data_IF_483927433294
#
_entry.id   IF_483927433294
#
_cell.length_a   1.000
_cell.length_b   1.000
_cell.length_c   1.000
_cell.angle_alpha   90.00
_cell.angle_beta   90.00
_cell.angle_gamma   90.00
#
_symmetry.space_group_name_H-M   'P 1'
#
loop_
_entity.id
_entity.type
_entity.pdbx_description
1 polymer ?
#
# COMPACT_ATOMS: atom_id res chain seq x y z
N UNK A 1 -20.26 -1.66 -23.68
CA UNK A 1 -20.14 -0.03 -22.60
C UNK A 1 -19.76 -0.70 -21.19
N UNK A 2 -18.64 -0.34 -21.76
CA UNK A 2 -17.50 -0.32 -20.35
C UNK A 2 -18.02 1.01 -19.57
N UNK A 3 -18.27 1.09 -18.13
CA UNK A 3 -18.47 2.19 -17.46
C UNK A 3 -17.07 2.75 -17.22
N UNK A 4 -17.23 3.62 -17.62
CA UNK A 4 -15.98 4.83 -17.43
C UNK A 4 -15.29 4.73 -15.63
N UNK A 5 -14.35 4.27 -15.55
CA UNK A 5 -13.64 4.34 -14.95
C UNK A 5 -13.13 5.20 -14.60
N UNK A 6 -13.86 6.13 -13.84
CA UNK A 6 -13.06 7.43 -13.06
C UNK A 6 -12.21 7.20 -12.13
N UNK A 7 -11.07 7.20 -11.68
CA UNK A 7 -10.17 7.12 -10.97
C UNK A 7 -9.84 8.39 -10.62
N UNK A 8 -10.56 8.83 -9.15
CA UNK A 8 -10.19 10.28 -8.89
C UNK A 8 -9.01 10.44 -8.22
N UNK A 9 -8.05 10.52 -8.92
CA UNK A 9 -6.36 11.24 -8.48
C UNK A 9 -5.97 11.57 -6.76
N UNK A 10 -7.13 12.23 -5.98
CA UNK A 10 -6.62 12.82 -5.12
C UNK A 10 -7.40 11.46 -4.09
N UNK A 11 -8.29 10.76 -4.21
CA UNK A 11 -8.95 9.61 -3.78
C UNK A 11 -7.83 8.53 -3.44
N UNK A 12 -7.01 8.29 -4.38
CA UNK A 12 -5.53 7.54 -4.72
C UNK A 12 -4.74 7.49 -3.99
N UNK A 13 -4.29 9.03 -3.90
CA UNK A 13 -3.27 9.39 -3.05
C UNK A 13 -3.20 9.50 -1.52
N UNK A 14 -5.14 9.84 -1.30
CA UNK A 14 -5.42 9.35 0.52
C UNK A 14 -5.43 8.00 0.67
N UNK A 15 -5.53 6.91 -0.24
CA UNK A 15 -5.31 5.93 -0.04
C UNK A 15 -3.68 5.29 0.24
N UNK A 16 -3.14 5.82 -0.62
CA UNK A 16 -1.71 5.15 -0.56
C UNK A 16 -1.08 6.23 0.56
N UNK A 17 -1.44 7.41 1.40
CA UNK A 17 -1.30 7.62 2.66
C UNK A 17 -1.85 7.30 3.81
N UNK A 18 -3.13 6.83 3.28
CA UNK A 18 -3.76 6.13 4.94
C UNK A 18 -2.86 4.47 4.94
N UNK A 19 -2.55 3.93 3.97
CA UNK A 19 -1.57 2.72 4.24
C UNK A 19 -0.17 3.17 4.51
N UNK A 20 0.47 4.07 4.14
CA UNK A 20 1.90 3.89 4.69
C UNK A 20 1.59 4.55 5.91
N UNK A 21 0.43 5.55 6.72
CA UNK A 21 0.11 6.31 8.00
C UNK A 21 0.24 4.75 8.83
N UNK A 22 -0.34 3.53 8.35
CA UNK A 22 -1.09 2.46 8.71
C UNK A 22 0.21 1.40 8.88
N UNK A 23 1.32 1.57 7.80
CA UNK A 23 2.54 0.77 8.22
C UNK A 23 3.76 1.40 9.42
N UNK A 24 3.47 2.43 9.33
CA UNK A 24 4.37 3.32 10.27
C UNK A 24 3.48 3.10 11.79
N UNK A 25 2.36 3.26 11.82
CA UNK A 25 1.81 3.10 13.45
C UNK A 25 2.57 1.24 13.51
N UNK A 26 2.29 0.71 12.76
CA UNK A 26 2.63 -1.08 13.54
C UNK A 26 3.94 -0.72 13.53
N UNK A 27 5.09 -0.46 12.78
CA UNK A 27 6.03 -0.15 13.39
C UNK A 27 6.82 0.40 14.31
N UNK A 28 6.29 1.41 14.43
CA UNK A 28 6.19 2.19 15.93
C UNK A 28 5.67 1.70 17.12
N UNK A 29 4.98 0.69 16.90
CA UNK A 29 3.79 -0.21 18.02
C UNK A 29 5.13 -0.57 19.10
N UNK A 30 5.75 -0.45 20.18
CA UNK A 30 6.56 -0.59 20.85
C UNK A 30 6.53 -2.45 21.04
N UNK A 31 7.84 -2.74 20.58
CA UNK A 31 7.87 -4.35 20.44
C UNK A 31 7.77 -5.10 22.06
N UNK A 32 6.69 -6.11 21.98
CA UNK A 32 6.19 -6.91 22.74
C UNK A 32 8.07 -7.75 23.28
N UNK A 33 8.16 -8.15 24.16
CA UNK A 33 9.35 -7.92 25.05
C UNK A 33 9.04 -9.37 26.02
N UNK A 34 8.08 -10.49 25.46
CA UNK A 34 7.85 -11.59 26.09
C UNK A 34 8.86 -12.31 27.15
N UNK A 35 10.25 -12.16 26.98
CA UNK A 35 10.72 -12.86 27.56
C UNK A 35 11.57 -11.90 28.58
N UNK A 36 11.63 -10.66 28.52
CA UNK A 36 11.53 -9.72 29.69
C UNK A 36 10.52 -9.78 30.43
N UNK A 37 9.43 -10.00 30.18
CA UNK A 37 8.22 -9.80 31.24
C UNK A 37 8.48 -11.07 31.76
N UNK A 38 8.45 -12.57 31.05
CA UNK A 38 8.80 -13.34 31.87
C UNK A 38 9.78 -14.20 32.65
N UNK A 39 11.09 -13.37 32.59
CA UNK A 39 12.06 -13.65 33.55
C UNK A 39 12.10 -12.42 34.16
N UNK A 40 11.13 -11.24 34.79
CA UNK A 40 10.80 -10.39 36.21
C UNK A 40 10.02 -11.05 36.80
N UNK A 41 9.25 -12.05 36.17
CA UNK A 41 7.77 -12.30 37.00
C UNK A 41 8.31 -14.33 37.43
N UNK A 42 9.17 -14.83 36.56
CA UNK A 42 9.55 -16.37 36.59
C UNK A 42 10.91 -16.72 36.52
N UNK A 43 12.42 -16.12 36.75
CA UNK A 43 13.70 -15.87 36.34
C UNK A 43 14.35 -17.25 35.87
N UNK A 44 13.63 -18.70 37.10
CA UNK A 44 14.43 -20.02 36.71
C UNK A 44 13.33 -20.88 35.36
N UNK A 45 12.33 -20.21 35.09
CA UNK A 45 11.11 -20.77 34.68
C UNK A 45 11.49 -21.39 33.14
N UNK A 46 11.33 -22.49 32.36
CA UNK A 46 11.81 -23.15 31.20
C UNK A 46 11.03 -21.98 30.10
N UNK A 47 9.82 -21.44 30.54
CA UNK A 47 9.14 -20.42 29.80
C UNK A 47 9.94 -19.17 29.51
N UNK A 48 10.86 -19.15 30.12
CA UNK A 48 11.33 -17.79 29.63
C UNK A 48 12.33 -18.03 28.14
N UNK A 49 12.89 -18.99 28.02
CA UNK A 49 13.23 -19.71 26.75
C UNK A 49 12.07 -20.22 25.76
N UNK A 50 10.72 -20.13 26.07
CA UNK A 50 9.58 -20.26 25.35
C UNK A 50 9.34 -18.97 25.02
N UNK A 51 9.65 -18.22 25.97
CA UNK A 51 9.30 -16.98 25.85
C UNK A 51 10.31 -15.89 24.62
N UNK A 52 11.63 -16.65 24.42
CA UNK A 52 12.23 -15.88 23.82
C UNK A 52 11.85 -15.91 22.34
N UNK A 53 11.31 -17.51 21.51
CA UNK A 53 10.82 -17.25 20.51
C UNK A 53 9.66 -16.93 20.13
N UNK A 54 8.73 -16.79 20.87
CA UNK A 54 7.44 -16.17 20.81
C UNK A 54 7.87 -14.64 20.35
N UNK A 55 8.68 -13.97 21.39
CA UNK A 55 9.54 -12.56 21.35
C UNK A 55 9.82 -12.64 19.84
N UNK A 56 10.64 -13.42 19.43
CA UNK A 56 10.94 -13.53 17.89
C UNK A 56 10.31 -13.55 16.69
N UNK A 57 9.18 -14.68 17.13
CA UNK A 57 8.08 -14.42 16.13
C UNK A 57 7.20 -13.55 16.23
N UNK A 58 7.13 -12.54 17.33
CA UNK A 58 5.92 -11.48 17.30
C UNK A 58 6.69 -10.44 16.31
N UNK A 59 8.38 -9.94 16.90
CA UNK A 59 9.01 -9.11 15.84
C UNK A 59 9.37 -9.46 14.61
N UNK A 60 9.35 -10.89 14.22
CA UNK A 60 8.94 -11.02 12.41
C UNK A 60 7.85 -10.84 11.94
N UNK A 61 6.80 -11.40 12.57
CA UNK A 61 5.54 -10.74 12.26
C UNK A 61 4.88 -8.93 11.82
N UNK A 62 5.41 -8.38 13.10
CA UNK A 62 5.15 -6.90 13.03
C UNK A 62 6.08 -6.04 11.64
N UNK A 63 6.97 -6.69 11.37
CA UNK A 63 8.02 -5.95 10.44
C UNK A 63 7.50 -6.44 8.99
N UNK A 64 6.99 -7.94 8.53
CA UNK A 64 6.23 -8.31 8.16
C UNK A 64 4.78 -7.45 7.25
N UNK A 65 4.10 -7.46 8.63
CA UNK A 65 3.22 -6.69 8.35
C UNK A 65 3.13 -5.30 8.01
N UNK A 66 3.85 -4.64 8.06
CA UNK A 66 4.71 -3.55 8.28
C UNK A 66 5.04 -3.47 6.65
N UNK A 67 5.96 -4.09 5.84
CA UNK A 67 5.93 -4.08 4.74
C UNK A 67 5.33 -4.59 3.91
N UNK A 68 4.08 -5.24 4.68
CA UNK A 68 2.69 -5.55 3.33
C UNK A 68 2.01 -4.43 2.94
N UNK A 69 2.07 -4.10 4.25
CA UNK A 69 1.06 -2.37 3.74
C UNK A 69 2.26 -1.16 3.09
N UNK A 70 2.95 -1.17 3.11
CA UNK A 70 4.04 -0.17 2.03
C UNK A 70 3.93 -0.80 0.93
N UNK A 71 4.07 -2.07 0.73
CA UNK A 71 3.81 -2.80 -0.71
C UNK A 71 2.76 -2.48 -1.10
N UNK A 72 1.63 -2.35 -0.56
CA UNK A 72 0.26 -1.77 -0.99
C UNK A 72 -0.12 -0.55 -1.19
N UNK A 73 0.44 0.23 -0.76
CA UNK A 73 0.40 1.96 -0.83
C UNK A 73 1.31 1.93 -2.06
N UNK A 74 2.79 1.37 -2.51
CA UNK A 74 3.41 1.18 -3.67
C UNK A 74 2.51 1.22 -5.04
N UNK A 75 1.71 -0.13 -4.49
CA UNK A 75 0.42 -0.84 -5.99
C UNK A 75 -0.20 0.31 -6.06
N UNK A 76 -0.79 0.96 -5.27
CA UNK A 76 -2.00 2.16 -5.07
C UNK A 76 -1.29 2.87 -6.11
N UNK A 77 -0.05 3.49 -5.73
CA UNK A 77 0.08 4.36 -6.41
C UNK A 77 0.40 3.95 -7.52
N UNK A 78 0.87 2.96 -8.30
CA UNK A 78 1.46 2.34 -9.55
C UNK A 78 -0.14 2.46 -10.38
N UNK A 79 -0.96 2.34 -9.64
CA UNK A 79 -2.36 2.16 -10.20
C UNK A 79 -2.88 3.53 -10.66
N UNK A 80 -2.54 4.37 -10.00
CA UNK A 80 -2.44 6.10 -10.13
C UNK A 80 -1.74 6.21 -11.09
N UNK A 81 -0.62 5.89 -11.47
CA UNK A 81 0.56 6.62 -12.49
C UNK A 81 -0.45 5.69 -13.85
N UNK A 82 -0.91 4.43 -14.04
CA UNK A 82 -1.57 3.96 -15.42
C UNK A 82 -2.83 4.77 -15.64
N UNK A 83 -3.75 4.80 -14.79
CA UNK A 83 -4.43 5.34 -14.50
C UNK A 83 -4.53 6.74 -15.60
N UNK A 84 -4.02 8.17 -14.95
CA UNK A 84 -2.89 8.96 -15.49
C UNK A 84 -2.45 8.77 -17.10
N UNK A 85 -1.71 7.41 -16.92
CA UNK A 85 -1.16 7.61 -18.26
C UNK A 85 -2.42 7.26 -19.27
N UNK A 86 -3.02 6.63 -19.26
CA UNK A 86 -4.67 6.09 -19.48
C UNK A 86 -5.08 7.36 -20.10
N UNK A 87 -5.57 8.21 -19.60
CA UNK A 87 -6.33 9.85 -19.62
C UNK A 87 -5.50 10.51 -20.31
N UNK A 88 -4.51 10.86 -20.63
CA UNK A 88 -3.17 11.05 -21.39
C UNK A 88 -3.35 10.94 -22.94
N UNK A 89 -3.17 9.76 -22.95
CA UNK A 89 -3.38 8.57 -24.24
C UNK A 89 -4.70 9.37 -24.60
N UNK A 90 -5.77 9.02 -23.66
CA UNK A 90 -6.79 9.12 -24.79
C UNK A 90 -7.28 11.61 -24.64
N UNK A 91 -6.97 11.40 -23.62
CA UNK A 91 -7.13 12.95 -23.96
C UNK A 91 -6.18 13.52 -24.99
N UNK A 92 -5.15 13.33 -25.83
CA UNK A 92 -3.87 13.21 -27.04
C UNK A 92 -4.50 12.71 -28.24
N UNK A 93 -5.77 11.58 -27.96
CA UNK A 93 -6.47 10.54 -29.09
C UNK A 93 -7.54 11.38 -29.62
N UNK A 94 -8.36 11.99 -28.40
CA UNK A 94 -8.86 12.92 -28.64
C UNK A 94 -8.42 14.13 -29.17
N UNK A 95 -7.66 15.00 -28.47
CA UNK A 95 -7.26 16.26 -29.41
C UNK A 95 -6.58 15.97 -30.79
N UNK A 96 -6.65 14.80 -31.14
CA UNK A 96 -5.99 14.67 -32.70
C UNK A 96 -6.73 13.98 -33.25
N UNK A 97 -8.21 13.28 -32.88
CA UNK A 97 -9.40 13.53 -33.63
C UNK A 97 -10.05 14.65 -34.01
N UNK A 98 -10.07 15.96 -32.95
CA UNK A 98 -10.85 16.78 -33.34
C UNK A 98 -10.13 17.89 -33.82
N UNK A 99 -8.71 17.84 -34.32
CA UNK A 99 -7.49 18.12 -35.34
C UNK A 99 -7.73 17.49 -36.34
N UNK A 100 -8.68 16.42 -37.18
CA UNK A 100 -9.09 15.94 -38.53
C UNK A 100 -9.97 16.67 -39.02
N UNK A 101 -9.70 17.42 -40.62
CA UNK A 101 -10.33 17.88 -41.35
C UNK A 101 -11.52 18.08 -40.65
N UNK A 102 -12.33 18.41 -40.70
CA UNK A 102 -14.01 18.56 -40.80
C UNK A 102 -14.33 18.42 -42.54
N UNK A 103 -13.68 18.19 -43.24
CA UNK A 103 -14.52 17.67 -44.70
C UNK A 103 -13.41 16.64 -45.39
N UNK A 104 -13.96 15.45 -45.38
CA UNK A 104 -14.53 14.78 -46.37
C UNK A 104 -15.05 13.57 -46.11
N UNK A 105 -16.28 13.79 -45.98
CA UNK A 105 -17.39 12.28 -46.15
C UNK A 105 -16.62 11.68 -47.15
N UNK A 106 -16.88 10.05 -46.83
CA UNK A 106 -16.36 9.47 -48.22
C UNK A 106 -16.97 9.64 -49.25
N UNK A 107 -16.76 9.17 -50.70
CA UNK A 107 -17.73 9.11 -51.54
C UNK A 107 -17.97 7.27 -52.35
#
# INVERSE_FOLDING_TARGET
>A
MSGEFVVDPMAVDGIAASLESMAYDIESVARCDLTTTMAVAMPHSPMVAAAQKATDGLRQAQTAVSGQWETFAAAVRAVRTIAASADEENATTFAHLAELPHAQAPR
#
